data_IF_170951112123
#
_entry.id   IF_170951112123
#
_cell.length_a   1.000
_cell.length_b   1.000
_cell.length_c   1.000
_cell.angle_alpha   90.00
_cell.angle_beta   90.00
_cell.angle_gamma   90.00
#
_symmetry.space_group_name_H-M   'P 1'
#
loop_
_entity.id
_entity.type
_entity.pdbx_description
1 polymer ?
#
# COMPACT_ATOMS: atom_id res chain seq x y z
N UNK A 1 -23.09 -11.37 12.15
CA UNK A 1 -23.08 -9.74 12.53
C UNK A 1 -21.98 -9.41 12.46
N UNK A 2 -22.10 -8.35 11.30
CA UNK A 2 -21.03 -7.20 10.85
C UNK A 2 -21.26 -6.17 12.02
N UNK A 3 -19.93 -5.85 12.50
CA UNK A 3 -20.15 -4.99 13.60
C UNK A 3 -19.49 -3.70 13.03
N UNK A 4 -20.20 -2.82 12.90
CA UNK A 4 -19.71 -1.10 12.33
C UNK A 4 -18.88 -0.64 13.08
N UNK A 5 -17.47 -1.19 12.47
CA UNK A 5 -16.86 -0.12 12.98
C UNK A 5 -16.60 1.26 12.57
N UNK A 6 -16.86 2.36 13.82
CA UNK A 6 -17.35 3.68 13.17
C UNK A 6 -15.51 4.05 13.73
N UNK A 7 -15.37 4.21 12.66
CA UNK A 7 -14.10 4.86 12.44
C UNK A 7 -14.21 6.71 12.80
N UNK A 8 -13.53 6.72 14.00
CA UNK A 8 -13.81 8.44 13.62
C UNK A 8 -11.84 9.20 13.44
N UNK A 9 -12.23 9.37 12.23
CA UNK A 9 -10.99 10.21 11.55
C UNK A 9 -10.82 11.65 12.11
N UNK A 10 -9.77 12.14 13.20
CA UNK A 10 -9.72 13.18 13.56
C UNK A 10 -8.50 13.64 12.12
N UNK A 11 -8.97 14.90 11.68
CA UNK A 11 -8.35 15.62 10.58
C UNK A 11 -9.29 15.60 9.37
N UNK A 12 -10.90 14.64 9.23
CA UNK A 12 -10.73 14.33 8.17
C UNK A 12 -11.58 15.89 7.75
N UNK A 13 -12.22 16.41 8.46
CA UNK A 13 -13.17 17.84 8.08
C UNK A 13 -12.00 19.25 7.87
N UNK A 14 -10.93 19.26 8.49
CA UNK A 14 -9.61 20.18 7.96
C UNK A 14 -9.27 19.30 6.44
N UNK A 15 -8.73 18.58 6.17
CA UNK A 15 -8.73 18.40 5.02
C UNK A 15 -9.86 18.41 3.72
N UNK A 16 -10.74 18.41 4.31
CA UNK A 16 -12.04 18.79 3.09
C UNK A 16 -12.17 19.76 2.94
N UNK A 17 -11.93 20.76 4.14
CA UNK A 17 -12.40 22.25 3.78
C UNK A 17 -10.92 22.86 3.10
N UNK A 18 -9.67 22.61 3.22
CA UNK A 18 -8.39 22.77 2.19
C UNK A 18 -8.61 22.25 1.02
N UNK A 19 -9.40 21.29 0.65
CA UNK A 19 -9.15 20.08 -0.62
C UNK A 19 -9.92 21.25 -1.60
N UNK A 20 -10.97 21.96 -1.04
CA UNK A 20 -11.62 23.24 -1.95
C UNK A 20 -10.90 24.25 -2.32
N UNK A 21 -9.74 24.44 -1.91
CA UNK A 21 -9.04 25.66 -1.89
C UNK A 21 -7.83 25.25 -2.81
N UNK A 22 -7.84 23.49 -2.95
CA UNK A 22 -6.88 23.33 -4.16
C UNK A 22 -7.17 22.70 -5.60
N UNK A 23 -6.08 23.41 -6.77
CA UNK A 23 -6.34 22.53 -7.91
C UNK A 23 -6.53 21.33 -8.41
N UNK A 24 -7.15 20.72 -8.89
CA UNK A 24 -7.59 19.21 -9.30
C UNK A 24 -5.85 18.28 -9.19
N UNK A 25 -5.34 18.85 -9.94
CA UNK A 25 -3.82 18.71 -10.16
C UNK A 25 -2.95 18.65 -8.88
N UNK A 26 -2.88 19.52 -8.32
CA UNK A 26 -2.24 19.08 -7.17
C UNK A 26 -3.39 18.37 -5.82
N UNK A 27 -4.15 18.14 -5.81
CA UNK A 27 -4.98 17.47 -5.16
C UNK A 27 -4.61 15.43 -5.71
N UNK A 28 -4.12 15.81 -6.89
CA UNK A 28 -4.28 14.74 -7.78
C UNK A 28 -2.55 13.71 -7.29
N UNK A 29 -1.62 14.75 -7.52
CA UNK A 29 -0.20 14.40 -7.14
C UNK A 29 -0.23 14.37 -5.77
N UNK A 30 -0.23 15.60 -4.65
CA UNK A 30 -0.19 15.14 -3.10
C UNK A 30 -1.22 13.80 -2.93
N UNK A 31 -2.70 13.50 -3.33
CA UNK A 31 -3.26 12.19 -2.90
C UNK A 31 -2.66 11.11 -3.76
N UNK A 32 -1.97 11.06 -4.60
CA UNK A 32 -0.69 9.84 -4.86
C UNK A 32 0.03 9.84 -4.17
N UNK A 33 0.99 10.35 -3.48
CA UNK A 33 1.90 10.86 -2.99
C UNK A 33 1.88 10.16 -1.53
N UNK A 34 0.24 10.37 -0.87
CA UNK A 34 0.25 10.50 0.34
C UNK A 34 -0.78 9.15 0.73
N UNK A 35 -1.72 8.51 -0.96
CA UNK A 35 -1.46 7.43 -0.85
C UNK A 35 -0.14 5.83 -0.83
N UNK A 36 0.49 6.43 -1.66
CA UNK A 36 1.86 5.49 -1.54
C UNK A 36 2.14 5.26 -0.41
N UNK A 37 2.48 6.12 0.56
CA UNK A 37 2.97 6.49 1.95
C UNK A 37 1.62 5.65 3.26
N UNK A 38 0.22 5.89 2.82
CA UNK A 38 -0.09 4.75 3.32
C UNK A 38 -0.31 3.05 2.96
N UNK A 39 -0.12 2.90 1.37
CA UNK A 39 0.15 1.65 0.96
C UNK A 39 1.55 0.98 1.57
N UNK A 40 2.52 2.52 1.57
CA UNK A 40 4.02 1.38 2.23
C UNK A 40 3.94 0.90 3.39
N UNK A 41 3.01 1.73 4.63
CA UNK A 41 2.59 1.05 5.94
C UNK A 41 2.26 -0.82 5.74
N UNK A 42 0.69 -0.82 4.95
CA UNK A 42 0.65 -2.52 4.67
C UNK A 42 1.72 -3.47 4.14
N UNK A 43 2.57 -2.46 3.41
CA UNK A 43 3.35 -3.42 2.35
C UNK A 43 4.21 -3.79 3.78
N UNK A 44 4.84 -2.37 4.29
CA UNK A 44 5.85 -3.41 6.01
C UNK A 44 5.25 -4.01 6.29
N UNK A 45 4.15 -4.10 7.19
CA UNK A 45 3.39 -5.14 7.78
C UNK A 45 3.14 -6.69 7.11
N UNK A 46 2.74 -6.44 5.70
CA UNK A 46 3.20 -7.71 4.90
C UNK A 46 4.60 -8.16 5.01
N UNK A 47 5.40 -7.51 4.76
CA UNK A 47 6.83 -7.83 4.77
C UNK A 47 7.05 -8.25 5.96
N UNK A 48 7.14 -7.69 7.48
CA UNK A 48 7.59 -8.39 8.56
C UNK A 48 6.47 -10.21 8.89
N UNK A 49 5.46 -9.99 8.17
CA UNK A 49 4.76 -11.18 8.20
C UNK A 49 5.12 -12.52 7.37
N UNK A 50 5.71 -11.82 6.40
CA UNK A 50 6.69 -12.93 5.21
C UNK A 50 7.45 -13.69 5.67
N UNK A 51 8.55 -12.11 6.33
CA UNK A 51 9.96 -12.63 7.41
C UNK A 51 9.87 -13.84 8.20
N UNK A 52 8.54 -13.90 9.24
CA UNK A 52 8.68 -14.90 9.99
C UNK A 52 8.47 -16.63 9.28
N UNK A 53 8.12 -16.18 8.08
CA UNK A 53 7.44 -17.58 7.29
C UNK A 53 8.82 -17.86 6.61
N UNK A 54 9.39 -16.93 5.86
CA UNK A 54 10.90 -17.25 5.00
C UNK A 54 11.95 -18.29 5.68
N UNK A 55 11.97 -18.69 4.58
CA UNK A 55 12.85 -20.34 4.93
C UNK A 55 14.80 -19.72 4.78
N UNK A 56 14.89 -19.22 6.03
CA UNK A 56 16.71 -18.74 6.04
C UNK A 56 18.05 -19.49 5.51
N UNK A 57 17.36 -20.64 5.05
CA UNK A 57 18.09 -21.83 4.68
C UNK A 57 18.28 -21.64 2.80
N UNK A 58 17.70 -20.76 2.54
CA UNK A 58 17.53 -20.58 0.72
C UNK A 58 17.48 -19.47 0.64
N UNK A 59 18.23 -18.58 -0.55
CA UNK A 59 18.21 -17.20 -0.97
C UNK A 59 16.47 -16.46 -1.31
N UNK A 60 15.28 -17.69 -1.11
CA UNK A 60 14.39 -17.55 -1.64
C UNK A 60 13.06 -16.67 -0.22
N UNK A 61 13.19 -15.09 -0.49
CA UNK A 61 12.65 -14.73 0.62
C UNK A 61 11.56 -13.74 0.12
N UNK A 62 10.40 -14.29 0.73
CA UNK A 62 8.78 -13.42 0.16
C UNK A 62 9.27 -12.58 0.88
N UNK A 63 9.45 -11.81 1.23
CA UNK A 63 9.56 -10.71 2.13
C UNK A 63 10.20 -9.73 1.41
N UNK A 64 10.99 -9.91 0.86
CA UNK A 64 11.89 -9.30 -0.44
C UNK A 64 11.14 -9.20 -1.72
N UNK A 65 10.26 -10.10 -2.18
CA UNK A 65 9.38 -10.08 -3.50
C UNK A 65 8.40 -9.55 -3.13
N UNK A 66 8.20 -8.89 -1.69
CA UNK A 66 6.92 -7.92 -1.50
C UNK A 66 6.73 -6.91 -2.21
N UNK A 67 6.39 -6.17 -3.08
CA UNK A 67 6.28 -4.52 -3.66
C UNK A 67 5.06 -4.00 -4.17
N UNK A 68 5.31 -3.04 -4.04
CA UNK A 68 4.07 -1.98 -3.89
C UNK A 68 4.36 -1.45 -5.26
N UNK A 69 2.98 -1.59 -6.25
CA UNK A 69 3.12 -1.03 -7.59
C UNK A 69 1.71 -0.33 -7.84
N UNK A 70 2.48 0.74 -8.21
CA UNK A 70 0.19 1.80 -8.82
C UNK A 70 -0.44 1.17 -10.04
N UNK A 71 -1.46 1.12 -10.02
CA UNK A 71 -2.49 0.95 -10.58
C UNK A 71 -3.13 2.10 -11.69
N UNK A 72 -1.99 1.98 -13.08
CA UNK A 72 -2.39 2.61 -13.99
C UNK A 72 -3.70 2.54 -14.35
N UNK A 73 -4.30 0.72 -14.58
CA UNK A 73 -5.26 0.88 -15.10
C UNK A 73 -6.62 1.23 -14.47
N UNK A 74 -6.38 1.01 -13.03
CA UNK A 74 -7.54 1.50 -12.16
C UNK A 74 -7.73 3.11 -12.98
N UNK A 75 -6.52 3.81 -12.71
CA UNK A 75 -6.58 5.22 -13.19
C UNK A 75 -7.06 5.36 -14.30
N UNK A 76 -6.47 4.73 -15.37
CA UNK A 76 -7.06 5.09 -16.61
C UNK A 76 -8.59 4.86 -16.93
N UNK A 77 -9.39 3.68 -15.80
CA UNK A 77 -10.72 3.27 -16.34
C UNK A 77 -11.40 4.59 -15.32
N UNK A 78 -11.60 4.82 -14.52
CA UNK A 78 -12.19 5.58 -13.34
C UNK A 78 -11.62 6.52 -13.11
N UNK A 79 -10.58 6.90 -12.91
CA UNK A 79 -9.76 8.29 -12.40
C UNK A 79 -9.12 8.46 -11.16
N UNK A 80 -9.90 7.07 -10.75
CA UNK A 80 -9.29 6.71 -9.26
C UNK A 80 -7.55 6.40 -9.02
N UNK A 81 -6.91 6.81 -7.36
CA UNK A 81 -5.73 6.50 -7.01
C UNK A 81 -6.13 4.94 -6.70
N UNK A 82 -4.76 4.41 -7.15
CA UNK A 82 -5.03 2.79 -6.40
C UNK A 82 -3.14 2.76 -6.39
N UNK A 83 -2.90 1.75 -5.16
CA UNK A 83 -2.10 1.06 -4.95
C UNK A 83 -2.11 -0.49 -5.34
N UNK A 84 -0.98 -1.44 -5.70
CA UNK A 84 -1.38 -3.31 -5.56
C UNK A 84 -0.48 -3.52 -5.05
N UNK A 85 -0.23 -3.94 -3.56
CA UNK A 85 0.79 -4.58 -2.77
C UNK A 85 0.25 -5.93 -3.06
N UNK A 86 1.45 -7.01 -3.44
CA UNK A 86 1.62 -8.42 -4.17
C UNK A 86 2.81 -8.88 -3.62
N UNK A 87 3.37 -10.26 -4.45
CA UNK A 87 4.12 -11.06 -4.33
C UNK A 87 4.64 -11.13 -5.84
N UNK A 88 6.23 -10.51 -6.31
CA UNK A 88 6.46 -10.03 -7.41
C UNK A 88 6.68 -11.95 -8.14
N UNK A 89 7.39 -11.99 -9.18
CA UNK A 89 7.10 -13.38 -9.81
C UNK A 89 6.43 -14.34 -9.94
N UNK A 90 5.06 -13.60 -9.43
CA UNK A 90 4.32 -14.52 -9.55
C UNK A 90 3.99 -16.31 -8.55
N UNK A 91 2.86 -16.79 -8.93
CA UNK A 91 2.80 -18.00 -8.08
C UNK A 91 3.42 -19.49 -9.21
N UNK A 92 3.68 -19.15 -10.21
CA UNK A 92 4.55 -20.14 -10.88
C UNK A 92 6.06 -20.17 -11.27
N UNK A 93 6.76 -21.27 -10.80
CA UNK A 93 7.75 -21.33 -11.38
C UNK A 93 7.95 -22.05 -12.82
N UNK A 94 8.58 -21.22 -13.80
CA UNK A 94 8.67 -21.77 -15.15
C UNK A 94 10.96 -22.30 -14.72
N UNK A 95 10.36 -23.49 -15.55
CA UNK A 95 11.95 -24.76 -15.50
C UNK A 95 12.64 -24.79 -14.42
N UNK A 96 11.93 -25.21 -13.30
CA UNK A 96 12.11 -25.77 -11.34
C UNK A 96 12.47 -24.38 -10.22
N UNK A 97 12.98 -22.94 -11.13
CA UNK A 97 13.58 -22.09 -11.10
C UNK A 97 14.78 -21.67 -9.63
N UNK A 98 14.66 -20.64 -10.24
CA UNK A 98 16.51 -20.33 -8.94
C UNK A 98 16.46 -20.32 -7.93
N UNK A 99 17.21 -20.25 -6.96
CA UNK A 99 17.33 -20.46 -5.53
C UNK A 99 18.21 -19.21 -5.10
N UNK A 100 18.73 -18.76 -5.92
CA UNK A 100 19.54 -17.39 -5.29
C UNK A 100 18.58 -16.06 -5.00
N UNK A 101 19.08 -15.25 -4.12
CA UNK A 101 18.68 -14.06 -3.79
C UNK A 101 17.43 -13.72 -4.72
N UNK A 102 16.48 -12.93 -4.20
CA UNK A 102 15.35 -12.49 -5.27
C UNK A 102 14.99 -13.05 -6.38
N UNK A 103 15.15 -14.50 -6.00
CA UNK A 103 14.65 -15.56 -6.83
C UNK A 103 13.06 -15.66 -6.92
N UNK A 104 12.13 -15.99 -7.56
CA UNK A 104 10.67 -16.53 -7.36
C UNK A 104 10.28 -17.41 -6.35
N UNK A 105 9.36 -16.84 -5.57
CA UNK A 105 8.90 -17.53 -4.17
C UNK A 105 6.98 -18.17 -4.30
N UNK A 106 6.72 -18.91 -5.34
CA UNK A 106 5.94 -19.25 -5.60
C UNK A 106 5.01 -20.14 -4.69
N UNK A 107 5.49 -20.46 -3.48
CA UNK A 107 4.89 -21.02 -2.62
C UNK A 107 4.31 -19.92 -1.82
N UNK A 108 4.54 -19.12 -1.59
CA UNK A 108 3.61 -17.71 -1.09
C UNK A 108 2.35 -17.97 -1.03
N UNK A 109 1.59 -18.24 -2.09
CA UNK A 109 0.51 -18.62 -2.44
C UNK A 109 -0.30 -19.90 -1.49
N UNK A 110 0.60 -20.77 -1.63
CA UNK A 110 -0.11 -22.31 -0.59
C UNK A 110 0.57 -21.67 1.04
N UNK A 111 1.04 -20.98 1.17
CA UNK A 111 1.26 -20.43 2.82
C UNK A 111 -0.31 -19.59 2.30
N UNK A 112 -0.35 -18.34 2.08
CA UNK A 112 -1.39 -17.45 2.05
C UNK A 112 -3.16 -17.98 2.05
N UNK A 113 -2.68 -19.08 1.29
CA UNK A 113 -4.32 -19.86 1.00
C UNK A 113 -4.31 -21.32 1.87
N UNK A 114 -3.81 -21.60 1.85
CA UNK A 114 -3.34 -23.01 2.44
C UNK A 114 -3.83 -23.92 1.23
N UNK A 115 -3.60 -25.55 1.47
CA UNK A 115 -3.75 -26.22 0.14
C UNK A 115 -4.90 -27.92 1.27
N UNK A 116 -5.10 -28.87 0.55
CA UNK A 116 -5.69 -29.71 1.17
C UNK A 116 -5.16 -30.47 2.26
N UNK A 117 -3.31 -30.69 2.24
CA UNK A 117 -2.67 -30.65 3.04
C UNK A 117 -1.79 -29.94 4.25
N UNK A 118 -1.93 -28.93 4.05
CA UNK A 118 -1.80 -27.65 5.01
C UNK A 118 -2.31 -26.43 5.02
N UNK A 119 -2.68 -26.66 6.92
CA UNK A 119 -3.20 -24.86 6.56
C UNK A 119 -2.81 -23.53 6.51
N UNK A 120 -3.91 -23.04 5.82
CA UNK A 120 -3.08 -21.20 5.75
C UNK A 120 -2.19 -20.99 6.62
N UNK A 121 -1.38 -20.06 6.59
CA UNK A 121 -0.63 -19.20 7.26
C UNK A 121 -0.37 -17.72 6.61
N UNK A 122 -1.56 -17.15 6.79
CA UNK A 122 -1.89 -16.05 5.87
C UNK A 122 -1.01 -14.98 6.32
N UNK A 123 -0.79 -14.04 5.38
CA UNK A 123 0.24 -12.67 5.89
C UNK A 123 0.05 -11.79 5.29
N UNK A 124 -0.69 -11.68 4.05
CA UNK A 124 -0.89 -10.45 3.19
C UNK A 124 -2.84 -10.25 3.76
N UNK A 125 -3.33 -11.05 4.07
CA UNK A 125 -4.58 -10.29 4.64
C UNK A 125 -4.54 -10.27 6.04
N UNK A 126 -3.70 -10.29 7.38
CA UNK A 126 -3.63 -9.86 8.21
C UNK A 126 -3.00 -8.54 8.03
N UNK A 127 -2.05 -8.47 7.42
CA UNK A 127 -0.90 -7.29 7.15
C UNK A 127 -2.17 -6.08 6.76
N UNK A 128 -3.01 -6.56 5.96
CA UNK A 128 -4.40 -4.97 5.69
C UNK A 128 -5.16 -5.02 6.82
N UNK A 129 -5.33 -6.15 7.29
CA UNK A 129 -6.64 -5.84 7.94
C UNK A 129 -6.42 -5.11 9.30
N UNK A 130 -5.16 -5.55 10.17
CA UNK A 130 -4.76 -5.03 11.30
C UNK A 130 -4.08 -3.51 11.27
N UNK A 131 -3.91 -3.15 9.50
CA UNK A 131 -3.47 -1.72 9.58
C UNK A 131 -4.35 -0.88 8.85
N UNK A 132 -5.80 -1.38 9.18
CA UNK A 132 -6.48 -0.13 8.35
C UNK A 132 -6.33 1.24 9.35
N UNK A 133 -6.35 1.39 10.65
CA UNK A 133 -6.15 3.02 11.25
C UNK A 133 -4.88 3.31 10.87
N UNK A 134 -4.11 2.44 10.97
CA UNK A 134 -2.63 3.18 10.84
C UNK A 134 -2.86 3.84 9.22
N UNK A 135 -3.12 2.95 8.15
CA UNK A 135 -2.91 3.59 6.75
C UNK A 135 -3.86 4.59 6.46
N UNK A 136 -4.86 4.28 7.61
CA UNK A 136 -6.36 5.76 7.52
C UNK A 136 -5.44 7.20 7.49
N UNK A 137 -4.67 7.03 8.87
CA UNK A 137 -4.26 7.76 9.26
C UNK A 137 -3.19 8.49 8.86
N UNK A 138 -2.29 7.68 8.18
CA UNK A 138 -1.14 7.96 7.30
C UNK A 138 -1.40 8.62 6.27
N UNK A 139 -2.59 8.21 5.45
CA UNK A 139 -2.62 8.18 4.36
C UNK A 139 -3.39 9.96 4.64
N UNK A 140 -4.59 10.34 5.38
CA UNK A 140 -4.76 11.83 6.00
C UNK A 140 -3.10 12.86 6.61
N UNK A 141 -2.90 12.23 7.28
CA UNK A 141 -1.29 13.57 7.71
C UNK A 141 -0.76 13.71 6.57
N UNK A 142 -0.44 12.82 5.52
CA UNK A 142 0.47 13.03 4.64
C UNK A 142 -0.33 13.66 3.48
N UNK A 143 -1.30 13.60 3.73
CA UNK A 143 -2.13 14.20 2.22
C UNK A 143 -2.53 15.50 2.91
N UNK A 144 -2.73 16.11 3.92
CA UNK A 144 -2.88 17.34 4.53
C UNK A 144 -1.50 18.16 4.51
N UNK A 145 -0.66 17.43 4.36
CA UNK A 145 0.89 18.05 4.69
C UNK A 145 1.19 18.22 3.22
N UNK A 146 0.49 17.58 1.86
CA UNK A 146 0.87 17.74 0.86
C UNK A 146 0.11 19.04 -0.19
N UNK A 147 -1.36 19.08 0.69
CA UNK A 147 -2.07 20.24 0.09
C UNK A 147 -1.60 21.48 0.82
N UNK A 148 -0.70 21.57 2.38
CA UNK A 148 -0.54 22.73 2.83
C UNK A 148 0.39 23.18 2.13
N UNK A 149 1.60 22.58 1.60
CA UNK A 149 2.89 22.52 0.78
C UNK A 149 2.35 22.82 -0.37
N UNK A 150 1.24 22.76 -1.21
CA UNK A 150 0.80 23.22 -2.44
C UNK A 150 -0.26 24.63 -1.90
N UNK A 151 -0.70 24.94 -1.08
CA UNK A 151 -0.92 26.16 -0.68
C UNK A 151 -0.25 27.49 -0.22
N UNK A 152 0.97 27.14 0.05
CA UNK A 152 2.36 27.68 0.48
C UNK A 152 2.62 28.29 -0.44
N UNK A 153 2.97 27.23 -1.51
CA UNK A 153 3.74 27.47 -3.13
C UNK A 153 2.84 28.43 -3.69
N UNK A 154 1.40 27.90 -3.59
CA UNK A 154 0.37 28.91 -4.33
C UNK A 154 0.30 30.83 -4.30
N UNK A 155 0.28 30.56 -2.70
CA UNK A 155 0.93 32.13 -2.10
C UNK A 155 2.02 32.50 -2.12
N UNK A 156 2.74 31.97 -2.16
CA UNK A 156 4.20 32.40 -2.97
C UNK A 156 4.65 33.15 -4.30
N UNK A 157 3.73 32.06 -5.37
CA UNK A 157 4.04 32.56 -6.35
C UNK A 157 2.84 33.97 -6.54
N UNK A 158 1.88 34.01 -6.11
CA UNK A 158 1.04 35.14 -6.31
C UNK A 158 1.91 36.65 -5.43
N UNK A 159 2.59 35.88 -4.32
CA UNK A 159 3.43 37.30 -3.63
C UNK A 159 4.61 37.50 -5.14
N UNK A 160 4.88 36.66 -6.11
CA UNK A 160 5.87 37.31 -6.45
C UNK A 160 5.56 37.43 -7.93
N UNK A 161 4.29 37.86 -8.15
CA UNK A 161 3.74 38.78 -9.43
C UNK A 161 3.04 39.86 -9.22
#
# INVERSE_FOLDING_TARGET
MADSVEFSITGLDSLLGKLESVSYDVRRKGGRAALRKAAQVVMQKAKDGAERIDDKATGRSISDNIALRWNGKLFKQTGNLGFRIGVLHGAVLKDGGDLSPNSPTPHWRLIEFGTENMSAVPFMRPALANSISEATNTFVSEYEKAIDRAIRRAAKKAATK
#
